data_IF_457197240454
#
_entry.id   IF_457197240454
#
_cell.length_a   1.000
_cell.length_b   1.000
_cell.length_c   1.000
_cell.angle_alpha   90.00
_cell.angle_beta   90.00
_cell.angle_gamma   90.00
#
_symmetry.space_group_name_H-M   'P 1'
#
loop_
_entity.id
_entity.type
_entity.pdbx_description
1 polymer ?
#
# COMPACT_ATOMS: atom_id res chain seq x y z
N UNK A 1 -20.28 24.89 28.59
CA UNK A 1 -20.60 24.56 26.92
C UNK A 1 -19.46 24.51 25.68
N UNK A 2 -19.11 23.14 24.95
CA UNK A 2 -18.12 23.39 23.93
C UNK A 2 -18.22 24.43 23.30
N UNK A 3 -17.12 24.71 22.61
CA UNK A 3 -16.36 25.40 21.23
C UNK A 3 -15.01 24.88 21.26
N UNK A 4 -14.21 24.41 21.16
CA UNK A 4 -13.02 24.24 20.07
C UNK A 4 -13.06 25.08 18.58
N UNK A 5 -12.52 25.81 18.47
CA UNK A 5 -11.88 25.79 17.01
C UNK A 5 -10.78 26.84 16.68
N UNK A 6 -9.72 25.98 16.30
CA UNK A 6 -8.84 26.63 15.01
C UNK A 6 -7.80 27.75 15.09
N UNK A 7 -7.36 28.18 15.60
CA UNK A 7 -5.91 28.05 14.22
C UNK A 7 -4.72 27.50 14.81
N UNK A 8 -4.19 26.22 14.56
CA UNK A 8 -2.48 26.06 14.59
C UNK A 8 -1.90 25.59 13.65
N UNK A 9 -1.82 27.12 12.53
CA UNK A 9 -1.16 27.02 11.36
C UNK A 9 0.58 26.77 11.41
N UNK A 10 0.78 24.89 11.69
CA UNK A 10 1.58 25.19 11.34
C UNK A 10 1.74 24.69 9.72
N UNK A 11 3.05 25.92 9.01
CA UNK A 11 3.02 25.48 7.20
C UNK A 11 3.52 23.79 7.47
N UNK A 12 2.50 22.75 6.95
CA UNK A 12 2.88 21.96 6.45
C UNK A 12 3.95 21.81 5.20
N UNK A 13 4.98 22.00 5.54
CA UNK A 13 6.29 21.76 4.55
C UNK A 13 5.61 20.91 3.81
N UNK A 14 5.64 20.42 2.23
CA UNK A 14 5.50 19.21 1.01
C UNK A 14 6.29 18.22 1.95
N UNK A 15 5.87 17.37 2.83
CA UNK A 15 6.55 16.27 3.27
C UNK A 15 7.27 15.56 1.88
N UNK A 16 8.60 15.34 2.07
CA UNK A 16 9.34 14.72 1.12
C UNK A 16 8.90 13.94 0.51
N UNK A 17 8.09 13.62 -0.74
CA UNK A 17 7.65 12.35 -1.28
C UNK A 17 7.93 11.14 -1.12
N UNK A 18 7.61 10.13 -0.32
CA UNK A 18 8.35 9.54 0.40
C UNK A 18 8.15 8.43 -0.47
N UNK A 19 9.57 8.40 -1.53
CA UNK A 19 9.21 7.53 -2.49
C UNK A 19 9.02 6.05 -2.09
N UNK A 20 8.20 5.50 -1.89
CA UNK A 20 8.42 3.70 -1.65
C UNK A 20 8.64 3.08 -2.36
N UNK A 21 9.64 2.15 -1.70
CA UNK A 21 10.82 1.36 -2.29
C UNK A 21 9.76 0.43 -2.55
N UNK A 22 8.83 -0.09 -4.22
CA UNK A 22 8.00 -0.60 -4.34
C UNK A 22 9.03 -2.26 -4.33
N UNK A 23 10.02 -1.93 -5.22
CA UNK A 23 10.72 -2.96 -5.64
C UNK A 23 11.58 -3.97 -4.51
N UNK A 24 11.51 -3.15 -3.61
CA UNK A 24 12.35 -3.81 -2.10
C UNK A 24 10.91 -4.51 -1.16
N UNK A 25 10.05 -3.81 -1.34
CA UNK A 25 9.32 -4.09 -0.37
C UNK A 25 8.52 -5.37 -1.26
N UNK A 26 8.08 -5.24 -2.28
CA UNK A 26 7.20 -6.55 -3.65
C UNK A 26 8.10 -7.62 -3.43
N UNK A 27 9.55 -7.57 -3.46
CA UNK A 27 10.21 -8.89 -2.80
C UNK A 27 10.28 -9.40 -1.70
N UNK A 28 10.41 -8.80 -0.72
CA UNK A 28 10.09 -9.24 0.94
C UNK A 28 8.92 -9.58 0.71
N UNK A 29 7.46 -9.23 0.51
CA UNK A 29 6.15 -9.72 0.56
C UNK A 29 5.98 -10.60 -0.05
N UNK A 30 6.76 -11.21 -1.35
CA UNK A 30 6.40 -12.15 -2.14
C UNK A 30 7.41 -13.22 -2.15
N UNK A 31 8.22 -13.47 -1.00
CA UNK A 31 9.79 -14.31 -0.87
C UNK A 31 9.13 -15.82 -0.43
N UNK A 32 8.00 -15.77 -0.10
CA UNK A 32 7.09 -17.28 0.13
C UNK A 32 6.23 -17.20 -0.74
N UNK A 33 5.63 -16.98 -2.10
CA UNK A 33 4.65 -16.97 -2.69
C UNK A 33 4.76 -18.22 -3.41
N UNK A 34 4.52 -18.85 -3.66
CA UNK A 34 4.69 -20.32 -4.85
C UNK A 34 4.94 -19.51 -6.59
N UNK A 35 4.69 -18.63 -6.35
CA UNK A 35 4.61 -17.85 -7.95
C UNK A 35 5.29 -16.46 -7.73
N UNK A 36 6.52 -16.51 -7.43
CA UNK A 36 6.90 -15.06 -7.23
C UNK A 36 6.79 -14.15 -8.23
N UNK A 37 7.14 -14.53 -9.75
CA UNK A 37 6.88 -13.79 -10.66
C UNK A 37 5.87 -13.24 -10.77
N UNK A 38 4.37 -13.72 -10.77
CA UNK A 38 3.38 -13.50 -10.69
C UNK A 38 2.84 -12.27 -9.27
N UNK A 39 3.51 -12.84 -8.09
CA UNK A 39 3.30 -11.99 -7.06
C UNK A 39 4.08 -10.82 -7.73
N UNK A 40 4.95 -10.63 -7.74
CA UNK A 40 5.60 -9.58 -7.79
C UNK A 40 5.34 -8.49 -9.04
N UNK A 41 4.86 -8.80 -10.02
CA UNK A 41 3.83 -8.28 -11.24
C UNK A 41 2.56 -7.71 -10.13
N UNK A 42 2.04 -8.32 -9.53
CA UNK A 42 0.77 -7.72 -9.02
C UNK A 42 0.80 -6.60 -7.90
N UNK A 43 2.26 -7.26 -6.89
CA UNK A 43 2.54 -6.01 -5.76
C UNK A 43 2.69 -4.83 -6.29
N UNK A 44 3.96 -4.87 -7.50
CA UNK A 44 4.29 -3.89 -7.82
C UNK A 44 3.19 -2.73 -8.49
N UNK A 45 2.07 -3.43 -9.51
CA UNK A 45 1.08 -2.70 -9.59
C UNK A 45 -0.51 -2.03 -8.71
N UNK A 46 0.04 -2.04 -7.15
CA UNK A 46 -0.57 -2.56 -6.16
C UNK A 46 0.40 -1.26 -5.40
N UNK A 47 1.46 -1.33 -5.41
CA UNK A 47 2.30 -0.20 -4.83
C UNK A 47 2.53 0.87 -5.66
N UNK A 48 2.51 0.75 -6.96
CA UNK A 48 2.52 1.82 -7.81
C UNK A 48 0.73 2.73 -7.86
N UNK A 49 -0.15 2.08 -7.43
CA UNK A 49 -1.17 3.14 -7.28
C UNK A 49 -1.59 3.52 -5.82
N UNK A 50 -1.24 2.86 -4.51
CA UNK A 50 -1.57 2.69 -3.77
C UNK A 50 -0.75 3.49 -2.67
N UNK A 51 0.36 3.19 -3.57
CA UNK A 51 1.83 3.62 -2.64
C UNK A 51 2.59 3.27 -1.17
N UNK A 52 1.69 1.64 -1.42
CA UNK A 52 2.08 1.21 0.20
C UNK A 52 1.90 -0.17 -0.14
N UNK A 53 2.88 -1.25 0.51
CA UNK A 53 3.19 -2.73 0.43
C UNK A 53 2.49 -3.24 1.95
N UNK A 54 2.34 -4.25 2.43
CA UNK A 54 1.78 -4.52 3.47
C UNK A 54 3.25 -5.41 4.25
N UNK A 55 3.02 -5.04 5.39
CA UNK A 55 4.16 -5.92 6.36
C UNK A 55 4.10 -7.49 5.92
N UNK A 56 5.35 -8.24 5.91
CA UNK A 56 5.39 -9.63 6.17
C UNK A 56 4.80 -10.00 4.72
N UNK A 57 4.83 -11.61 4.63
CA UNK A 57 4.47 -12.35 3.39
C UNK A 57 3.33 -12.93 2.78
N UNK A 58 2.12 -12.74 4.09
CA UNK A 58 1.14 -13.03 4.10
C UNK A 58 -0.12 -11.66 4.69
N UNK A 59 -1.28 -11.36 4.56
CA UNK A 59 -2.30 -10.75 5.96
C UNK A 59 -1.92 -9.06 5.35
N UNK A 60 -2.25 -8.91 6.67
CA UNK A 60 -1.62 -6.85 6.86
C UNK A 60 -2.27 -6.52 5.91
N UNK A 61 -3.13 -6.78 5.08
CA UNK A 61 -3.90 -5.67 3.84
C UNK A 61 -4.17 -4.80 4.60
N UNK A 62 -5.13 -4.69 5.55
CA UNK A 62 -5.85 -3.69 6.00
C UNK A 62 -4.49 -2.58 6.56
N UNK A 63 -3.14 -2.49 6.56
CA UNK A 63 -2.39 -1.99 6.84
C UNK A 63 -2.31 -0.90 5.46
N UNK A 64 -2.85 -1.15 4.56
CA UNK A 64 -2.82 -0.60 3.42
C UNK A 64 -4.30 0.14 2.97
N UNK A 65 -5.04 -0.28 3.50
CA UNK A 65 -6.41 0.49 3.53
C UNK A 65 -7.30 0.00 2.23
N UNK A 66 -7.93 0.25 1.68
CA UNK A 66 -9.29 0.15 0.95
C UNK A 66 -8.81 -0.33 -0.72
N UNK A 67 -7.31 0.79 -1.09
CA UNK A 67 -6.59 0.58 -1.87
C UNK A 67 -5.89 -0.52 -2.25
N UNK A 68 -5.42 -1.10 -1.59
CA UNK A 68 -4.70 -2.56 -1.83
C UNK A 68 -5.73 -3.68 -1.72
N UNK A 69 -6.86 -3.36 -0.37
CA UNK A 69 -7.77 -4.44 -0.13
C UNK A 69 -8.78 -4.86 -1.45
N UNK A 70 -9.33 -4.17 -1.92
CA UNK A 70 -10.36 -3.92 -2.73
C UNK A 70 -10.15 -3.52 -4.49
N UNK A 71 -8.52 -3.29 -4.65
CA UNK A 71 -7.95 -3.55 -6.06
C UNK A 71 -8.88 -5.57 -6.45
N UNK A 72 -9.30 -5.41 -7.97
CA UNK A 72 -10.15 -6.63 -8.08
C UNK A 72 -9.09 -6.65 -9.79
N UNK A 73 -8.79 -8.07 -10.12
CA UNK A 73 -8.78 -8.41 -11.72
C UNK A 73 -10.11 -8.16 -12.58
N UNK A 74 -9.90 -8.16 -13.68
CA UNK A 74 -11.58 -8.45 -14.87
C UNK A 74 -12.15 -9.45 -14.26
N UNK A 75 -11.76 -10.41 -13.67
CA UNK A 75 -12.19 -11.50 -12.94
C UNK A 75 -13.02 -11.54 -11.62
N UNK A 76 -13.13 -10.47 -11.28
CA UNK A 76 -13.67 -10.22 -9.49
C UNK A 76 -13.16 -10.66 -8.36
N UNK A 77 -12.04 -11.12 -8.87
CA UNK A 77 -10.33 -12.13 -7.96
C UNK A 77 -9.74 -10.28 -7.68
N UNK A 78 -8.94 -11.24 -5.69
CA UNK A 78 -8.58 -9.84 -5.57
C UNK A 78 -6.89 -9.74 -6.28
N UNK A 79 -7.19 -8.89 -6.40
CA UNK A 79 -5.33 -8.75 -6.86
C UNK A 79 -4.24 -8.63 -6.53
N UNK A 80 -4.54 -7.99 -5.52
CA UNK A 80 -3.20 -7.51 -4.60
C UNK A 80 -2.85 -8.72 -3.83
N UNK A 81 -1.39 -8.86 -3.35
CA UNK A 81 -1.35 -10.27 -2.55
C UNK A 81 -1.28 -10.04 -1.57
#
# INVERSE_FOLDING_TARGET
MHNIVLDVSYPLAPSPSVKVDCDGLCKKRCSLHSRQNLCLRACGTCCDRCHCVPPGTFGNREVCGKCYTDMTTHHNKTKCP
#
